data_IF_708262453476
#
_entry.id   IF_708262453476
#
_cell.length_a   1.000
_cell.length_b   1.000
_cell.length_c   1.000
_cell.angle_alpha   90.00
_cell.angle_beta   90.00
_cell.angle_gamma   90.00
#
_symmetry.space_group_name_H-M   'P 1'
#
loop_
_entity.id
_entity.type
_entity.pdbx_description
1 polymer ?
#
# COMPACT_ATOMS: atom_id res chain seq x y z
N UNK A 1 -12.68 13.85 5.58
CA UNK A 1 -11.61 13.49 4.76
C UNK A 1 -11.31 15.38 4.10
N UNK A 2 -10.57 16.20 4.36
CA UNK A 2 -10.78 17.47 4.02
C UNK A 2 -9.87 17.14 2.27
N UNK A 3 -9.47 16.76 1.81
CA UNK A 3 -9.10 16.37 0.47
C UNK A 3 -10.62 15.39 -0.50
N UNK A 4 -11.12 15.04 0.09
CA UNK A 4 -12.48 14.13 -0.88
C UNK A 4 -13.63 14.14 0.23
N UNK A 5 -14.09 15.27 1.14
CA UNK A 5 -14.73 15.30 1.46
C UNK A 5 -15.99 13.81 2.22
N UNK A 6 -15.20 13.11 2.39
CA UNK A 6 -15.77 11.79 3.17
C UNK A 6 -15.51 11.87 4.57
N UNK A 7 -16.74 11.63 5.09
CA UNK A 7 -17.17 11.50 6.97
C UNK A 7 -16.82 10.42 7.44
N UNK A 8 -16.19 9.98 8.31
CA UNK A 8 -15.47 8.82 9.46
C UNK A 8 -16.44 8.94 10.89
N UNK A 9 -17.32 8.08 11.37
CA UNK A 9 -17.26 8.14 12.88
C UNK A 9 -16.34 8.19 14.17
N UNK A 10 -14.93 7.68 13.40
CA UNK A 10 -14.04 7.95 13.99
C UNK A 10 -12.38 8.47 13.32
N UNK A 11 -11.78 9.28 14.29
CA UNK A 11 -10.32 9.77 14.07
C UNK A 11 -9.18 8.80 13.46
N UNK A 12 -9.45 7.02 13.92
CA UNK A 12 -8.83 6.63 13.49
C UNK A 12 -8.68 6.33 12.23
N UNK A 13 -10.19 6.27 11.82
CA UNK A 13 -10.57 6.15 10.48
C UNK A 13 -10.10 6.64 9.46
N UNK A 14 -10.67 8.32 9.69
CA UNK A 14 -10.28 9.45 8.92
C UNK A 14 -8.20 9.13 8.58
N UNK A 15 -7.31 9.21 9.62
CA UNK A 15 -6.28 8.83 9.47
C UNK A 15 -5.58 7.77 8.70
N UNK A 16 -6.15 6.57 8.88
CA UNK A 16 -5.91 5.74 8.08
C UNK A 16 -6.76 5.76 6.67
N UNK A 17 -7.78 6.66 6.71
CA UNK A 17 -8.28 6.84 4.81
C UNK A 17 -7.14 8.11 4.66
N UNK A 18 -6.88 9.18 4.91
CA UNK A 18 -5.94 10.27 4.70
C UNK A 18 -4.74 9.41 3.98
N UNK A 19 -4.07 8.38 4.48
CA UNK A 19 -3.12 7.59 4.03
C UNK A 19 -3.36 7.50 2.61
N UNK A 20 -4.55 7.45 1.85
CA UNK A 20 -4.76 6.70 0.74
C UNK A 20 -4.26 8.14 -0.23
N UNK A 21 -4.67 9.23 0.53
CA UNK A 21 -4.44 10.45 -0.42
C UNK A 21 -2.85 10.83 -0.80
N UNK A 22 -2.34 10.07 0.37
CA UNK A 22 -0.92 10.17 0.05
C UNK A 22 -0.55 9.21 -1.13
N UNK A 23 -0.04 9.06 -2.33
CA UNK A 23 0.68 8.82 -3.06
C UNK A 23 1.90 8.56 -2.68
N UNK A 24 2.50 9.17 -1.60
CA UNK A 24 3.75 8.37 -0.90
C UNK A 24 3.48 6.71 -0.57
N UNK A 25 3.81 5.93 -0.89
CA UNK A 25 3.85 4.27 -1.07
C UNK A 25 5.13 4.53 -0.55
N UNK A 26 4.79 4.31 1.41
CA UNK A 26 6.59 4.00 1.44
C UNK A 26 7.10 2.58 0.90
N UNK A 27 6.50 1.63 0.51
CA UNK A 27 6.37 0.64 0.37
C UNK A 27 6.39 0.00 -1.18
N UNK A 28 7.79 0.06 -1.87
CA UNK A 28 7.74 -0.10 -3.30
C UNK A 28 8.07 -1.84 -3.36
N UNK A 29 7.53 -2.22 -4.47
CA UNK A 29 8.25 -3.68 -5.21
C UNK A 29 9.38 -3.58 -5.76
N UNK A 30 10.14 -3.61 -5.20
CA UNK A 30 11.50 -4.30 -5.92
C UNK A 30 11.86 -5.17 -6.85
N UNK A 31 10.46 -5.83 -7.82
CA UNK A 31 10.95 -6.57 -8.76
C UNK A 31 11.03 -6.05 -9.77
N UNK A 32 12.20 -6.30 -10.83
CA UNK A 32 12.39 -5.41 -11.77
C UNK A 32 11.13 -5.58 -12.83
N UNK A 33 10.99 -4.47 -13.27
CA UNK A 33 9.78 -4.12 -14.50
C UNK A 33 8.60 -3.73 -13.20
N UNK A 34 8.34 -3.86 -11.97
CA UNK A 34 7.15 -3.53 -11.78
C UNK A 34 7.62 -2.51 -10.56
N UNK A 35 6.53 -1.69 -10.68
CA UNK A 35 6.42 -0.41 -10.24
C UNK A 35 5.32 -0.04 -9.25
N UNK A 36 5.05 -0.59 -8.63
CA UNK A 36 3.43 -1.45 -7.48
C UNK A 36 4.11 -0.56 -6.19
N UNK A 37 3.29 0.52 -5.86
CA UNK A 37 3.81 0.79 -4.59
C UNK A 37 2.73 0.37 -3.49
N UNK A 38 2.60 0.56 -2.30
CA UNK A 38 1.53 -0.19 -1.33
C UNK A 38 1.90 1.43 -0.37
N UNK A 39 0.92 1.09 0.74
CA UNK A 39 0.79 2.28 1.80
C UNK A 39 1.00 1.21 3.14
N UNK A 40 1.24 -0.19 2.85
CA UNK A 40 1.47 -1.13 4.30
C UNK A 40 2.74 -2.56 3.74
N UNK A 41 3.38 -2.88 4.48
CA UNK A 41 4.32 -3.58 4.36
C UNK A 41 3.63 -4.80 4.52
N UNK A 42 2.77 -5.16 5.16
CA UNK A 42 1.64 -6.25 5.03
C UNK A 42 1.30 -7.04 3.25
N UNK A 43 0.63 -5.71 2.67
CA UNK A 43 0.46 -5.62 1.20
C UNK A 43 1.59 -6.04 0.24
N UNK A 44 2.49 -5.63 0.65
CA UNK A 44 4.12 -5.89 -0.19
C UNK A 44 4.61 -7.05 -0.12
N UNK A 45 4.25 -7.82 0.81
CA UNK A 45 4.76 -9.10 1.17
C UNK A 45 3.75 -9.98 0.36
N UNK A 46 2.68 -9.96 0.61
CA UNK A 46 1.42 -10.85 -0.21
C UNK A 46 1.86 -10.19 -2.08
N UNK A 47 1.91 -9.25 -2.38
CA UNK A 47 1.96 -8.83 -3.46
C UNK A 47 3.05 -9.64 -3.95
N UNK A 48 4.36 -9.58 -3.40
CA UNK A 48 5.29 -10.04 -3.82
C UNK A 48 5.47 -11.34 -4.47
N UNK A 49 4.11 -12.29 -3.55
CA UNK A 49 4.09 -14.10 -3.87
C UNK A 49 3.37 -13.94 -5.59
N UNK A 50 3.04 -13.25 -5.74
CA UNK A 50 2.14 -12.84 -7.50
C UNK A 50 3.41 -12.79 -8.38
N UNK A 51 4.96 -12.34 -8.03
CA UNK A 51 6.14 -12.24 -9.02
C UNK A 51 6.52 -13.79 -9.31
N UNK A 52 6.56 -13.79 -10.59
CA UNK A 52 7.34 -15.37 -11.20
C UNK A 52 8.36 -15.70 -10.54
N UNK A 53 8.57 -16.78 -9.89
CA UNK A 53 10.21 -17.46 -9.29
C UNK A 53 10.25 -16.57 -7.75
N UNK A 54 9.28 -16.15 -7.24
CA UNK A 54 9.59 -15.77 -5.91
C UNK A 54 8.49 -16.04 -4.75
N UNK A 55 7.83 -17.18 -5.02
CA UNK A 55 7.43 -18.30 -4.46
C UNK A 55 8.45 -19.38 -3.90
N UNK A 56 9.95 -19.32 -4.44
CA UNK A 56 10.78 -19.91 -3.77
C UNK A 56 11.45 -18.77 -2.79
N UNK A 57 11.72 -18.78 -1.83
CA UNK A 57 11.76 -18.19 -0.69
C UNK A 57 13.66 -19.42 -0.71
N UNK A 58 14.43 -18.59 -1.19
CA UNK A 58 16.24 -18.64 -1.20
C UNK A 58 16.75 -18.14 0.00
#
# INVERSE_FOLDING_TARGET
CETCGKTFAEKRFLLKHAKTHDTDRPYTCAFEGCAMGFLDSSKLKRHWLTHPGVGHLR
#
